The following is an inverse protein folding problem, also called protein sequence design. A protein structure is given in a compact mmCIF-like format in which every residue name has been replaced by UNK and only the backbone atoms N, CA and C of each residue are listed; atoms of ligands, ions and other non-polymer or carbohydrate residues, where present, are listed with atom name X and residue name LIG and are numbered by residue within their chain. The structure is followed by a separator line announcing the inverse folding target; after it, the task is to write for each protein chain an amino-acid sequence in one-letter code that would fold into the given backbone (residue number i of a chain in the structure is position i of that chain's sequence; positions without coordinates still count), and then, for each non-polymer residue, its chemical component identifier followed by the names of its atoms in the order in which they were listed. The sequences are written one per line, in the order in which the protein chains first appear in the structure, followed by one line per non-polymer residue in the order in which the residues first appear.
data_IF_448997476066
#
_entry.id   IF_448997476066
#
_cell.length_a   1.000
_cell.length_b   1.000
_cell.length_c   1.000
_cell.angle_alpha   90.00
_cell.angle_beta   90.00
_cell.angle_gamma   90.00
#
_symmetry.space_group_name_H-M   'P 1'
#
loop_
_entity.id
_entity.type
_entity.pdbx_description
1 polymer ?
#
# COMPACT_ATOMS: atom_id res chain seq x y z
N UNK A 1 0.83 32.55 -35.86
CA UNK A 1 1.13 31.33 -35.87
C UNK A 1 0.67 30.48 -34.31
N UNK A 2 -0.65 29.94 -34.31
CA UNK A 2 -0.73 29.29 -32.78
C UNK A 2 -0.57 27.85 -32.84
N UNK A 3 0.49 27.40 -32.23
CA UNK A 3 0.34 26.00 -32.80
C UNK A 3 -0.31 25.05 -31.84
N UNK A 4 -1.22 24.13 -32.20
CA UNK A 4 -2.02 23.24 -31.83
C UNK A 4 -1.40 22.13 -30.75
N UNK A 5 -1.66 22.20 -29.44
CA UNK A 5 -1.39 21.18 -28.51
C UNK A 5 -2.35 20.08 -28.05
N UNK A 6 -2.13 19.24 -29.31
CA UNK A 6 -2.60 17.97 -29.35
C UNK A 6 -2.89 17.25 -27.76
N UNK A 7 -4.60 17.30 -27.92
CA UNK A 7 -4.87 16.26 -26.62
C UNK A 7 -4.63 14.71 -27.18
N UNK A 8 -3.52 14.20 -26.28
CA UNK A 8 -3.60 12.93 -25.99
C UNK A 8 -3.03 12.72 -24.95
N UNK A 9 -4.18 12.23 -24.15
CA UNK A 9 -4.22 11.78 -22.69
C UNK A 9 -5.11 10.95 -21.84
N UNK A 10 -6.32 10.28 -23.24
CA UNK A 10 -7.45 10.20 -22.43
C UNK A 10 -8.10 8.62 -23.05
N UNK A 11 -7.21 7.60 -23.80
CA UNK A 11 -7.09 6.01 -24.14
C UNK A 11 -6.44 5.03 -23.40
N UNK A 12 -5.66 5.33 -22.42
CA UNK A 12 -4.66 4.74 -21.69
C UNK A 12 -5.77 4.39 -20.04
N UNK A 13 -6.56 4.56 -19.83
CA UNK A 13 -7.57 4.52 -18.84
C UNK A 13 -8.78 3.83 -19.11
N UNK A 14 -8.80 3.19 -19.92
CA UNK A 14 -10.00 2.45 -20.29
C UNK A 14 -9.69 0.47 -20.07
N UNK A 15 -8.60 0.48 -20.10
CA UNK A 15 -8.22 -1.20 -20.04
C UNK A 15 -8.34 -2.22 -18.89
N UNK A 16 -8.31 -1.50 -17.69
CA UNK A 16 -8.62 -2.73 -16.55
C UNK A 16 -9.90 -3.27 -16.24
N UNK A 17 -10.97 -3.52 -17.29
CA UNK A 17 -11.84 -3.83 -17.09
C UNK A 17 -12.20 -5.42 -17.54
N UNK A 18 -10.81 -6.35 -17.75
CA UNK A 18 -10.67 -7.44 -18.35
C UNK A 18 -11.37 -8.26 -17.10
N UNK A 19 -13.07 -8.57 -17.19
CA UNK A 19 -13.99 -9.41 -16.81
C UNK A 19 -13.01 -10.76 -16.17
N UNK A 20 -12.52 -10.48 -14.56
CA UNK A 20 -12.19 -11.63 -13.40
C UNK A 20 -13.61 -11.22 -13.06
N UNK A 21 -14.52 -12.43 -12.32
CA UNK A 21 -15.70 -12.47 -11.32
C UNK A 21 -14.84 -11.70 -10.39
N UNK A 22 -15.73 -10.96 -9.66
CA UNK A 22 -15.64 -10.12 -8.65
C UNK A 22 -15.00 -11.63 -7.63
N UNK A 23 -13.63 -10.97 -6.64
CA UNK A 23 -13.23 -12.25 -5.55
C UNK A 23 -14.74 -12.14 -4.75
N UNK A 24 -14.75 -13.21 -4.23
CA UNK A 24 -15.53 -13.47 -3.13
C UNK A 24 -15.38 -12.68 -1.88
N UNK A 25 -16.25 -12.49 -0.80
CA UNK A 25 -15.62 -12.36 0.28
C UNK A 25 -14.71 -13.00 1.22
N UNK A 26 -14.82 -14.44 0.98
CA UNK A 26 -13.89 -15.11 1.67
C UNK A 26 -12.22 -14.92 1.25
N UNK A 27 -12.51 -14.84 -0.14
CA UNK A 27 -11.11 -14.42 -1.17
C UNK A 27 -10.69 -13.24 -0.36
N UNK A 28 -11.47 -12.04 -0.19
CA UNK A 28 -10.65 -10.89 0.33
C UNK A 28 -10.63 -11.20 1.66
N UNK A 29 -11.17 -11.45 2.63
CA UNK A 29 -10.15 -11.81 3.55
C UNK A 29 -9.01 -12.92 4.10
N UNK A 30 -9.02 -13.73 2.94
CA UNK A 30 -7.77 -14.40 2.82
C UNK A 30 -6.35 -13.44 2.60
N UNK A 31 -6.77 -12.99 1.14
CA UNK A 31 -5.85 -11.24 0.71
C UNK A 31 -5.66 -10.75 2.29
N UNK A 32 -6.55 -10.31 2.42
CA UNK A 32 -6.34 -9.29 3.34
C UNK A 32 -5.42 -9.82 4.63
N UNK A 33 -5.91 -11.21 5.01
CA UNK A 33 -5.17 -11.33 6.20
C UNK A 33 -3.48 -11.57 6.00
N UNK A 34 -3.45 -11.91 4.70
CA UNK A 34 -1.77 -12.05 4.20
C UNK A 34 -1.23 -10.89 3.97
N UNK A 35 -1.51 -10.04 3.34
CA UNK A 35 -1.13 -8.97 3.18
C UNK A 35 -1.36 -8.26 4.85
N UNK A 36 -1.81 -7.99 5.87
CA UNK A 36 -1.40 -7.76 6.95
C UNK A 36 -1.00 -8.20 8.01
N UNK A 37 -0.16 -9.47 7.58
CA UNK A 37 0.65 -10.76 8.55
C UNK A 37 2.12 -10.14 7.92
N UNK A 38 1.88 -10.13 6.32
CA UNK A 38 3.61 -8.99 5.82
C UNK A 38 3.87 -7.64 6.25
N UNK A 39 2.28 -7.19 6.38
CA UNK A 39 2.87 -5.10 6.66
C UNK A 39 3.68 -5.29 7.91
N UNK A 40 2.70 -6.28 9.24
CA UNK A 40 3.67 -6.26 10.44
C UNK A 40 4.94 -6.40 10.53
N UNK A 41 5.08 -7.49 9.95
CA UNK A 41 6.68 -8.01 10.14
C UNK A 41 7.29 -6.70 9.20
N UNK A 42 6.87 -5.82 8.24
CA UNK A 42 7.56 -4.28 7.52
C UNK A 42 7.55 -3.86 8.95
N UNK A 43 6.53 -3.12 9.55
CA UNK A 43 6.56 -2.55 10.47
C UNK A 43 7.07 -2.70 11.86
N UNK A 44 7.34 -3.93 12.17
CA UNK A 44 8.71 -4.54 13.15
C UNK A 44 10.01 -4.39 12.89
N UNK A 45 10.32 -4.48 11.75
CA UNK A 45 11.75 -4.03 10.89
C UNK A 45 12.07 -2.95 10.73
N UNK A 46 11.11 -2.11 10.52
CA UNK A 46 10.94 -0.74 10.51
C UNK A 46 11.34 0.17 11.74
N UNK A 47 10.44 -0.06 12.44
CA UNK A 47 10.29 0.00 14.47
C UNK A 47 11.82 -0.72 15.13
N UNK A 48 12.78 -1.84 14.82
CA UNK A 48 13.82 -2.22 15.18
C UNK A 48 15.05 -1.06 14.44
N UNK A 49 14.63 -0.90 13.25
CA UNK A 49 15.88 -0.21 12.68
C UNK A 49 16.01 1.15 13.22
N UNK A 50 14.58 2.02 13.89
CA UNK A 50 14.66 3.58 14.10
C UNK A 50 15.20 3.27 15.22
N UNK A 51 15.16 1.97 16.03
CA UNK A 51 15.16 2.46 17.55
C UNK A 51 16.42 2.04 17.89
N UNK A 52 17.30 0.63 17.13
CA UNK A 52 18.72 0.11 17.26
C UNK A 52 19.69 0.36 16.19
N UNK A 53 19.22 0.75 14.94
CA UNK A 53 20.15 1.28 13.68
C UNK A 53 19.39 0.24 12.80
N UNK A 54 20.26 0.88 11.83
CA UNK A 54 20.68 -0.57 10.62
C UNK A 54 21.27 -1.15 10.76
N UNK A 55 20.82 -2.71 10.41
CA UNK A 55 21.59 -3.92 10.72
C UNK A 55 21.20 -4.78 9.30
N UNK A 56 22.06 -5.77 8.93
CA UNK A 56 22.33 -6.71 7.95
C UNK A 56 21.21 -7.38 7.96
N UNK A 57 20.35 -8.10 9.38
CA UNK A 57 19.12 -8.93 9.04
C UNK A 57 18.07 -8.09 8.82
N UNK A 58 17.72 -6.81 9.36
CA UNK A 58 17.07 -5.78 9.56
C UNK A 58 16.90 -5.40 7.79
N UNK A 59 17.88 -5.06 6.68
CA UNK A 59 17.85 -4.72 5.52
C UNK A 59 17.34 -6.40 4.91
N UNK A 60 17.56 -7.13 4.66
CA UNK A 60 16.96 -8.67 4.12
C UNK A 60 16.07 -8.51 4.63
N UNK A 61 15.59 -8.32 6.02
CA UNK A 61 13.88 -8.26 6.25
C UNK A 61 12.48 -7.07 5.50
N UNK A 62 13.33 -5.80 5.46
CA UNK A 62 12.91 -5.07 4.52
C UNK A 62 13.23 -5.21 2.93
N UNK A 63 13.88 -5.60 2.58
CA UNK A 63 14.21 -6.57 0.90
C UNK A 63 12.81 -6.98 0.96
N UNK A 64 12.86 -8.37 1.76
CA UNK A 64 11.91 -9.18 1.84
C UNK A 64 10.64 -8.68 1.86
N UNK A 65 9.78 -8.15 2.91
CA UNK A 65 8.58 -7.48 3.02
C UNK A 65 8.23 -6.50 1.82
N UNK A 66 9.33 -5.67 1.62
CA UNK A 66 9.34 -4.51 0.32
C UNK A 66 8.73 -5.18 -0.99
N UNK A 67 9.54 -6.19 -1.49
CA UNK A 67 9.73 -6.93 -2.57
C UNK A 67 8.17 -7.65 -2.57
N UNK A 68 7.79 -8.28 -1.47
CA UNK A 68 6.33 -8.96 -1.45
C UNK A 68 4.97 -8.05 -1.62
N UNK A 69 5.13 -7.03 -0.54
CA UNK A 69 4.29 -5.92 -0.60
C UNK A 69 4.08 -5.50 -2.45
N UNK A 70 5.40 -5.06 -2.68
CA UNK A 70 5.43 -4.06 -4.31
C UNK A 70 4.04 -5.50 -4.94
N UNK A 71 4.79 -6.61 -4.83
CA UNK A 71 3.86 -7.60 -6.14
C UNK A 71 2.66 -7.72 -5.80
N UNK A 72 1.93 -7.47 -4.43
CA UNK A 72 0.32 -8.14 -3.96
C UNK A 72 -0.07 -6.76 -3.53
N UNK A 73 0.04 -5.74 -3.79
CA UNK A 73 -0.27 -4.58 -3.05
C UNK A 73 -1.68 -3.97 -4.07
N UNK A 74 -0.91 -4.13 -5.09
CA UNK A 74 -1.70 -3.67 -6.65
C UNK A 74 -3.57 -3.88 -6.09
N UNK A 75 -3.47 -5.56 -6.27
CA UNK A 75 -5.03 -6.18 -6.52
C UNK A 75 -5.61 -5.61 -5.09
N UNK A 76 -5.17 -5.34 -3.94
CA UNK A 76 -5.71 -5.15 -2.51
C UNK A 76 -5.55 -3.80 -2.23
N UNK A 77 -5.08 -2.85 -2.98
CA UNK A 77 -5.31 -1.16 -2.85
C UNK A 77 -6.38 -0.77 -3.91
N UNK A 78 -7.05 -1.58 -4.72
CA UNK A 78 -8.71 -1.11 -5.74
C UNK A 78 -9.89 -1.49 -4.44
N UNK A 79 -9.42 -1.88 -3.53
CA UNK A 79 -10.48 -2.03 -2.23
C UNK A 79 -10.14 -1.79 -0.78
N UNK A 80 -8.75 -1.45 -0.79
CA UNK A 80 -8.87 -0.11 0.20
C UNK A 80 -8.65 1.10 0.00
N UNK A 81 -8.77 1.59 -1.55
CA UNK A 81 -8.91 3.23 -2.24
C UNK A 81 -9.73 4.05 -1.17
N UNK A 82 -10.75 3.29 -0.88
CA UNK A 82 -11.82 4.11 -0.21
C UNK A 82 -11.47 4.41 1.24
N UNK A 83 -10.53 4.09 2.08
CA UNK A 83 -9.88 4.19 3.62
C UNK A 83 -8.64 4.55 3.08
N UNK A 84 -8.42 5.11 2.60
CA UNK A 84 -6.58 5.19 2.23
C UNK A 84 -6.77 7.27 2.53
N UNK A 85 -5.84 7.34 3.43
CA UNK A 85 -5.90 9.07 3.00
C UNK A 85 -4.46 9.52 2.88
N UNK A 86 -3.85 9.64 1.53
CA UNK A 86 -2.86 10.29 1.04
C UNK A 86 -2.55 11.47 1.29
N UNK A 87 -1.48 11.71 1.80
CA UNK A 87 -0.88 13.25 1.77
C UNK A 87 0.16 13.52 0.84
N UNK A 88 0.44 15.10 1.19
CA UNK A 88 1.47 15.42 -0.03
C UNK A 88 2.67 14.76 0.17
N UNK A 89 3.13 15.17 1.54
CA UNK A 89 4.51 13.78 2.19
C UNK A 89 4.73 12.65 1.12
N UNK A 90 3.61 11.64 1.48
CA UNK A 90 3.42 10.40 0.95
C UNK A 90 3.97 10.59 -0.70
N UNK A 91 3.24 11.60 -1.49
CA UNK A 91 3.62 12.04 -2.88
C UNK A 91 5.04 12.55 -2.75
N UNK A 92 5.85 13.25 -1.84
CA UNK A 92 6.63 13.44 -2.09
C UNK A 92 8.15 12.08 -2.06
N UNK A 93 7.66 11.45 -1.16
CA UNK A 93 8.55 10.08 -0.84
C UNK A 93 8.31 8.94 -2.43
N UNK A 94 7.42 9.13 -2.69
CA UNK A 94 7.08 8.14 -3.79
C UNK A 94 7.53 8.73 -5.54
N UNK A 95 7.56 10.05 -5.43
CA UNK A 95 8.12 10.78 -6.21
C UNK A 95 9.40 11.12 -6.25
N UNK A 96 10.54 10.83 -5.27
CA UNK A 96 12.18 10.38 -4.82
C UNK A 96 12.76 9.28 -5.19
N UNK A 97 11.56 8.42 -4.92
CA UNK A 97 12.06 6.78 -5.33
C UNK A 97 11.48 6.56 -6.48
N UNK A 98 11.00 7.10 -7.68
CA UNK A 98 9.98 7.05 -8.64
C UNK A 98 9.17 5.82 -8.34
N UNK A 99 8.47 5.61 -7.27
CA UNK A 99 7.15 5.29 -6.98
C UNK A 99 6.43 5.40 -7.75
N UNK A 100 5.69 4.72 -8.35
CA UNK A 100 4.13 5.40 -9.22
C UNK A 100 2.95 5.15 -7.69
N UNK A 101 3.35 5.72 -6.56
CA UNK A 101 2.27 6.35 -5.83
C UNK A 101 2.07 6.99 -4.99
N UNK A 102 1.38 7.06 -3.93
CA UNK A 102 1.14 8.60 -3.41
C UNK A 102 0.11 8.25 -1.77
N UNK A 103 0.23 6.91 -1.36
CA UNK A 103 -0.21 6.12 -0.23
C UNK A 103 0.50 6.03 0.81
N UNK A 104 0.30 6.09 2.11
CA UNK A 104 0.90 5.52 2.98
C UNK A 104 1.72 4.04 3.55
N UNK A 105 1.03 3.12 2.07
CA UNK A 105 1.58 1.62 1.79
C UNK A 105 2.77 2.25 1.33
N UNK A 106 2.58 2.95 0.01
CA UNK A 106 3.76 2.92 -1.01
C UNK A 106 4.73 3.78 -0.50
N UNK A 107 4.33 4.48 0.45
CA UNK A 107 5.55 5.73 0.65
C UNK A 107 6.69 4.50 1.30
N UNK A 108 5.89 3.99 2.31
CA UNK A 108 6.89 3.09 3.71
C UNK A 108 7.60 1.83 2.55
N UNK A 109 7.15 1.44 1.22
CA UNK A 109 8.26 0.65 0.61
C UNK A 109 8.96 1.61 -0.67
N UNK A 110 8.47 2.96 -0.87
CA UNK A 110 9.29 3.91 -1.96
C UNK A 110 10.84 3.10 -2.12
N UNK A 111 11.25 3.64 -0.74
CA UNK A 111 12.69 3.40 -0.95
C UNK A 111 13.48 2.50 -1.18
N UNK A 112 14.32 1.68 -1.44
CA UNK A 112 15.17 0.57 -2.29
C UNK A 112 15.79 -0.13 -1.01
N UNK A 113 15.87 0.63 -0.19
CA UNK A 113 16.73 -0.09 1.22
C UNK A 113 16.76 0.36 2.44
N UNK A 114 16.39 -0.60 3.49
CA UNK A 114 16.64 -0.01 4.52
C UNK A 114 17.19 1.59 5.11
N UNK A 115 18.34 1.27 4.64
CA UNK A 115 19.77 2.22 5.27
C UNK A 115 19.13 3.94 4.40
N UNK A 116 18.61 3.77 2.78
CA UNK A 116 17.44 4.59 2.39
C UNK A 116 16.10 5.14 3.17
N UNK A 117 15.98 4.30 3.39
CA UNK A 117 14.42 4.36 4.31
C UNK A 117 14.93 5.25 5.19
N UNK A 118 15.77 5.22 6.10
CA UNK A 118 16.08 6.02 7.50
C UNK A 118 16.64 7.44 7.14
N UNK A 119 17.89 7.08 6.13
CA UNK A 119 18.41 8.55 5.60
C UNK A 119 17.19 9.50 5.23
N UNK A 120 16.20 9.31 5.22
CA UNK A 120 15.11 10.38 4.23
C UNK A 120 13.71 10.00 4.75
N UNK A 121 13.61 9.57 5.84
CA UNK A 121 13.09 10.20 6.92
C UNK A 121 12.52 11.08 7.05
N UNK A 122 11.25 11.40 7.10
CA UNK A 122 10.68 13.36 7.37
C UNK A 122 9.87 13.06 8.61
N UNK A 123 10.14 12.19 9.39
CA UNK A 123 9.40 11.94 10.75
C UNK A 123 8.02 11.74 10.31
N UNK A 124 7.57 11.44 9.08
CA UNK A 124 6.30 10.73 9.15
C UNK A 124 5.84 9.30 9.30
N UNK A 125 6.68 8.57 9.22
CA UNK A 125 6.91 7.31 9.65
C UNK A 125 5.69 6.51 10.43
N UNK A 126 5.82 7.00 11.56
CA UNK A 126 4.61 6.68 12.47
C UNK A 126 3.63 7.04 12.10
N UNK A 127 3.04 8.38 11.54
CA UNK A 127 1.59 8.70 11.40
C UNK A 127 1.33 7.93 9.69
N UNK A 128 2.61 7.39 8.78
CA UNK A 128 2.08 6.48 7.69
C UNK A 128 1.61 5.31 8.37
N UNK A 129 2.43 4.57 9.27
CA UNK A 129 2.04 3.41 10.16
C UNK A 129 0.70 3.25 10.87
N UNK A 130 0.32 4.26 10.75
CA UNK A 130 -1.64 4.37 11.69
C UNK A 130 -2.10 4.79 10.65
N UNK A 131 -1.75 5.24 9.41
CA UNK A 131 -3.35 5.70 8.59
C UNK A 131 -3.12 4.50 7.57
N UNK A 132 -2.33 3.76 7.43
CA UNK A 132 -2.16 2.52 6.65
C UNK A 132 -2.77 1.44 7.60
N UNK A 133 -2.37 1.15 8.67
CA UNK A 133 -2.92 0.12 9.41
C UNK A 133 -4.51 0.43 10.02
N UNK A 134 -5.16 1.74 10.11
CA UNK A 134 -6.65 2.50 10.13
C UNK A 134 -7.28 1.63 8.86
N UNK A 135 -6.43 1.89 7.34
CA UNK A 135 -7.05 1.22 6.59
C UNK A 135 -7.86 0.31 6.15
N UNK A 136 -6.45 -0.94 6.60
CA UNK A 136 -6.54 -2.50 6.65
C UNK A 136 -7.98 -2.40 7.62
N UNK A 137 -7.83 -1.86 8.48
CA UNK A 137 -8.52 -2.33 10.11
C UNK A 137 -9.85 -2.09 9.38
N UNK A 138 -10.60 -0.67 8.72
CA UNK A 138 -12.04 -0.50 8.52
C UNK A 138 -12.47 -0.64 7.08
N UNK A 139 -11.46 -1.74 6.16
CA UNK A 139 -11.73 -2.57 5.21
C UNK A 139 -12.11 -3.81 5.81
N UNK A 140 -11.21 -4.57 6.81
CA UNK A 140 -11.35 -5.84 7.42
C UNK A 140 -13.12 -5.60 8.31
N UNK A 141 -13.30 -4.02 8.71
CA UNK A 141 -14.61 -4.24 9.41
C UNK A 141 -15.57 -4.12 8.06
N UNK A 142 -15.34 -3.49 7.02
CA UNK A 142 -16.16 -3.88 5.45
C UNK A 142 -16.85 -5.01 5.52
N UNK A 143 -15.41 -6.05 5.01
CA UNK A 143 -15.68 -7.46 5.10
C UNK A 143 -16.52 -7.90 5.70
N UNK A 144 -16.56 -7.98 7.11
CA UNK A 144 -17.28 -8.54 8.15
C UNK A 144 -18.61 -8.35 7.96
N UNK A 145 -18.98 -7.25 8.18
CA UNK A 145 -20.55 -6.68 7.92
C UNK A 145 -21.01 -6.90 6.80
N UNK A 146 -20.17 -7.11 5.48
CA UNK A 146 -20.75 -7.50 4.34
C UNK A 146 -21.02 -9.19 4.47
N UNK A 147 -20.31 -9.56 5.04
CA UNK A 147 -20.24 -11.57 5.31
C UNK A 147 -21.48 -11.79 6.23
N UNK A 148 -21.55 -11.15 7.06
CA UNK A 148 -23.24 -10.91 7.79
C UNK A 148 -24.54 -10.69 7.13
N UNK A 149 -24.46 -9.60 6.22
CA UNK A 149 -25.32 -9.21 5.28
C UNK A 149 -25.67 -10.63 4.26
N UNK A 150 -24.64 -11.14 3.95
CA UNK A 150 -24.77 -12.50 2.64
C UNK A 150 -25.57 -13.63 3.83
N UNK A 151 -24.89 -14.14 4.96
CA UNK A 151 -26.02 -14.87 5.65
C UNK A 151 -27.34 -14.78 6.16
N UNK A 152 -27.95 -13.23 6.07
CA UNK A 152 -29.50 -12.76 6.05
C UNK A 152 -29.94 -13.04 4.83
N UNK A 153 -29.33 -12.45 3.70
CA UNK A 153 -30.04 -13.21 3.12
C UNK A 153 -30.29 -13.98 2.05
N UNK A 154 -29.76 -15.07 2.53
CA UNK A 154 -30.17 -16.45 2.59
C UNK A 154 -30.64 -17.67 3.61
#
# INVERSE_FOLDING_TARGET
MIARVRTQRSAQDRSFDAAEAPLSIEERRGQLVTFYAMYEDLIETLCDAAQYGPAVHLERQYARCRRWMIENYAPLRRFLCAYLHPTQEDAEIAEKFRFSGADAFEALIAPPTLADFLAHDDGMMISRMHRSREALTLYGNHLRTAAQQESKAN
#
